data_IF_189617872339
#
_entry.id   IF_189617872339
#
_cell.length_a   1.000
_cell.length_b   1.000
_cell.length_c   1.000
_cell.angle_alpha   90.00
_cell.angle_beta   90.00
_cell.angle_gamma   90.00
#
_symmetry.space_group_name_H-M   'P 1'
#
loop_
_entity.id
_entity.type
_entity.pdbx_description
1 polymer ?
#
# COMPACT_ATOMS: atom_id res chain seq x y z
N UNK A 1 -8.28 -2.12 -2.39
CA UNK A 1 -8.99 -2.33 -3.63
C UNK A 1 -8.80 -1.36 -4.91
N UNK A 2 -8.91 -0.19 -4.65
CA UNK A 2 -8.63 1.27 -5.81
C UNK A 2 -7.24 1.05 -5.83
N UNK A 3 -5.87 1.56 -4.84
CA UNK A 3 -4.62 1.18 -5.51
C UNK A 3 -4.55 0.04 -6.39
N UNK A 4 -4.68 -1.30 -6.18
CA UNK A 4 -4.61 -2.60 -7.10
C UNK A 4 -5.12 -2.16 -8.61
N UNK A 5 -6.60 -1.66 -8.39
CA UNK A 5 -6.98 -1.48 -9.83
C UNK A 5 -6.21 -0.32 -10.59
N UNK A 6 -5.61 0.33 -9.96
CA UNK A 6 -5.59 2.09 -10.50
C UNK A 6 -3.81 1.58 -10.77
N UNK A 7 -3.09 0.86 -10.11
CA UNK A 7 -1.53 1.02 -10.13
C UNK A 7 -0.85 -0.23 -10.56
N UNK A 8 -1.96 -1.58 -10.46
CA UNK A 8 -1.20 -2.77 -11.04
C UNK A 8 -2.00 -2.74 -12.64
N UNK A 9 -1.59 -2.56 -13.45
CA UNK A 9 -2.41 -3.26 -14.97
C UNK A 9 -1.57 -3.79 -15.86
N UNK A 10 0.11 -3.95 -15.32
CA UNK A 10 0.61 -4.82 -16.40
C UNK A 10 0.98 -5.93 -16.37
N UNK A 11 0.74 -6.92 -17.75
CA UNK A 11 1.18 -8.49 -17.92
C UNK A 11 2.12 -9.01 -16.46
N UNK A 12 3.25 -8.06 -16.04
CA UNK A 12 4.04 -8.94 -15.14
C UNK A 12 3.51 -9.04 -13.95
N UNK A 13 3.76 -9.95 -13.23
CA UNK A 13 3.56 -10.33 -11.92
C UNK A 13 3.80 -9.04 -10.62
N UNK A 14 2.49 -8.58 -10.23
CA UNK A 14 3.03 -8.28 -9.09
C UNK A 14 3.75 -8.53 -7.76
N UNK A 15 4.85 -8.49 -7.20
CA UNK A 15 5.45 -9.01 -5.61
C UNK A 15 4.60 -8.35 -4.68
N UNK A 16 4.68 -9.63 -3.48
CA UNK A 16 4.45 -9.45 -2.34
C UNK A 16 4.76 -10.18 -0.97
N UNK A 17 4.82 -10.23 -0.19
CA UNK A 17 5.09 -11.33 1.08
C UNK A 17 4.77 -12.41 0.69
N UNK A 18 4.77 -13.61 1.09
CA UNK A 18 4.20 -15.00 1.14
C UNK A 18 3.54 -14.73 2.63
N UNK A 19 3.54 -14.18 3.83
CA UNK A 19 3.15 -14.30 4.33
C UNK A 19 2.80 -12.47 5.27
N UNK A 20 2.00 -12.22 4.76
CA UNK A 20 1.40 -10.83 4.59
C UNK A 20 0.03 -11.06 4.94
N UNK A 21 -1.00 -9.35 4.53
CA UNK A 21 -2.07 -9.15 4.89
C UNK A 21 -2.76 -9.69 4.01
N UNK A 22 -4.06 -10.75 3.89
CA UNK A 22 -4.69 -11.90 3.65
C UNK A 22 -6.00 -10.89 2.05
N UNK A 23 -5.56 -10.14 1.94
CA UNK A 23 -6.42 -9.64 0.99
C UNK A 23 -5.56 -9.04 -0.53
N UNK A 24 -4.31 -9.34 0.08
CA UNK A 24 -3.16 -8.76 -1.29
C UNK A 24 -3.79 -9.91 -2.80
N UNK A 25 -4.20 -11.35 -2.46
CA UNK A 25 -3.85 -12.27 -2.96
C UNK A 25 -5.50 -11.71 -3.32
N UNK A 26 -6.60 -11.63 -2.85
CA UNK A 26 -7.81 -11.18 -3.07
C UNK A 26 -7.89 -10.60 -3.78
N UNK A 27 -7.70 -9.32 -3.94
CA UNK A 27 -7.62 -7.97 -5.01
C UNK A 27 -6.77 -8.53 -5.81
N UNK A 28 -5.50 -8.95 -5.99
CA UNK A 28 -5.00 -9.96 -7.21
C UNK A 28 -6.20 -10.57 -8.46
N UNK A 29 -6.10 -11.29 -7.72
CA UNK A 29 -7.35 -12.48 -8.42
C UNK A 29 -8.67 -11.94 -8.74
N UNK A 30 -9.52 -10.85 -7.97
CA UNK A 30 -10.47 -10.47 -8.38
C UNK A 30 -10.24 -9.51 -9.21
N UNK A 31 -9.14 -8.70 -9.29
CA UNK A 31 -8.89 -7.94 -10.75
C UNK A 31 -8.59 -8.56 -11.86
N UNK A 32 -7.56 -9.74 -11.70
CA UNK A 32 -7.22 -11.02 -12.68
C UNK A 32 -6.01 -10.21 -12.64
N UNK A 33 -5.21 -9.75 -11.97
CA UNK A 33 -3.54 -9.09 -12.11
C UNK A 33 -2.71 -10.16 -11.74
N UNK A 34 -1.89 -10.56 -12.35
CA UNK A 34 -0.91 -11.90 -12.28
C UNK A 34 0.09 -11.28 -10.92
N UNK A 35 0.46 -12.34 -10.25
CA UNK A 35 1.10 -12.23 -8.91
C UNK A 35 2.08 -13.51 -8.57
N UNK A 36 3.36 -12.66 -7.72
CA UNK A 36 4.47 -13.68 -7.61
C UNK A 36 4.57 -13.18 -5.79
N UNK A 37 4.60 -14.26 -5.20
CA UNK A 37 4.81 -14.07 -3.65
C UNK A 37 6.15 -14.09 -3.44
N UNK A 38 6.91 -13.50 -2.48
CA UNK A 38 8.16 -13.27 -1.82
C UNK A 38 8.11 -14.00 -0.63
N UNK A 39 8.99 -15.27 -0.50
CA UNK A 39 9.10 -15.37 0.84
C UNK A 39 9.85 -14.53 1.56
N UNK A 40 9.25 -14.91 3.05
CA UNK A 40 9.71 -14.07 4.63
C UNK A 40 11.36 -15.24 4.78
N UNK A 41 12.32 -14.42 5.35
CA UNK A 41 13.43 -14.97 5.89
C UNK A 41 13.18 -16.02 7.02
N UNK A 42 13.53 -16.28 7.73
CA UNK A 42 13.44 -17.43 8.89
C UNK A 42 13.14 -16.69 9.83
N UNK A 43 12.99 -15.35 9.92
CA UNK A 43 13.29 -14.76 11.03
C UNK A 43 11.79 -13.82 10.89
N UNK A 44 10.80 -14.53 9.74
CA UNK A 44 9.65 -13.89 9.45
C UNK A 44 10.36 -12.50 8.74
N UNK A 45 11.10 -11.71 8.36
CA UNK A 45 11.48 -10.91 7.96
C UNK A 45 11.12 -10.42 6.24
N UNK A 46 11.01 -9.45 5.78
CA UNK A 46 11.23 -9.33 4.08
C UNK A 46 12.05 -8.61 3.65
N UNK A 47 13.16 -9.50 3.17
CA UNK A 47 14.37 -9.33 2.33
C UNK A 47 14.07 -8.22 1.27
N UNK A 48 14.85 -7.20 1.21
CA UNK A 48 14.51 -5.99 0.27
C UNK A 48 14.71 -6.47 -1.26
N UNK A 49 15.90 -7.11 -1.47
CA UNK A 49 16.50 -7.69 -2.36
C UNK A 49 15.80 -8.70 -3.27
N UNK A 50 14.91 -9.24 -2.36
CA UNK A 50 13.68 -10.40 -3.08
C UNK A 50 13.15 -9.73 -4.29
N UNK A 51 12.33 -8.17 -4.11
CA UNK A 51 11.92 -7.35 -5.00
C UNK A 51 12.77 -7.36 -6.17
N UNK A 52 13.87 -7.34 -6.21
CA UNK A 52 14.83 -6.98 -7.53
C UNK A 52 14.28 -7.88 -8.48
N UNK A 53 13.49 -8.29 -9.10
CA UNK A 53 13.04 -8.91 -9.85
C UNK A 53 12.35 -8.50 -11.02
N UNK A 54 12.27 -8.82 -12.22
CA UNK A 54 10.90 -8.58 -13.17
C UNK A 54 9.38 -8.27 -12.64
N UNK A 55 8.99 -7.34 -12.88
CA UNK A 55 7.52 -7.24 -11.77
C UNK A 55 6.37 -6.16 -12.48
N UNK A 56 5.32 -6.32 -12.26
CA UNK A 56 4.44 -4.74 -12.74
C UNK A 56 4.18 -4.21 -11.64
N UNK A 57 4.72 -4.15 -10.71
CA UNK A 57 4.72 -3.56 -8.82
C UNK A 57 4.56 -4.25 -7.97
N UNK A 58 4.97 -3.72 -6.98
CA UNK A 58 5.01 -4.47 -5.83
C UNK A 58 4.19 -3.50 -4.50
N UNK A 59 3.66 -4.94 -3.13
CA UNK A 59 3.05 -3.82 -2.15
C UNK A 59 3.51 -4.38 -1.48
N UNK A 60 3.88 -3.78 -0.02
CA UNK A 60 3.96 -4.75 1.33
C UNK A 60 3.54 -3.88 2.31
N UNK A 61 3.04 -4.17 3.66
CA UNK A 61 2.96 -3.73 5.08
C UNK A 61 4.03 -2.71 5.18
N UNK A 62 4.62 -2.09 5.94
CA UNK A 62 5.28 -1.77 7.08
C UNK A 62 4.65 -0.68 8.05
N UNK A 63 4.54 -1.41 9.31
CA UNK A 63 5.12 -3.09 9.77
C UNK A 63 3.87 -3.57 9.08
N UNK A 64 4.76 -4.92 8.69
CA UNK A 64 4.08 -6.19 8.51
C UNK A 64 3.15 -6.83 9.16
N UNK A 65 1.65 -7.15 8.96
CA UNK A 65 0.99 -7.91 9.12
C UNK A 65 0.60 -9.30 8.36
N UNK A 66 0.75 -10.12 9.39
CA UNK A 66 0.69 -10.42 10.78
C UNK A 66 1.83 -10.29 11.42
N UNK A 67 3.22 -10.26 10.73
CA UNK A 67 4.16 -10.74 11.78
C UNK A 67 4.81 -9.46 12.77
N UNK A 68 3.84 -8.29 12.89
CA UNK A 68 4.67 -7.26 13.21
C UNK A 68 5.72 -6.29 13.08
N UNK A 69 6.60 -7.16 12.36
CA UNK A 69 7.95 -6.76 12.13
C UNK A 69 8.08 -5.37 11.07
N UNK A 70 8.85 -4.82 11.08
CA UNK A 70 8.84 -3.41 10.16
C UNK A 70 10.78 -3.73 9.45
N UNK A 71 10.21 -3.36 7.96
CA UNK A 71 11.40 -3.05 7.60
C UNK A 71 12.02 -1.63 7.82
N UNK A 72 13.35 -1.35 8.30
CA UNK A 72 13.88 0.05 7.77
C UNK A 72 13.84 0.59 7.12
N UNK A 73 13.89 2.00 7.34
CA UNK A 73 13.45 2.60 6.11
C UNK A 73 14.34 2.86 5.18
N UNK A 74 15.47 2.44 5.26
CA UNK A 74 16.68 2.41 4.29
C UNK A 74 16.53 1.35 3.31
N UNK A 75 16.03 0.16 4.23
CA UNK A 75 15.65 -0.60 3.22
C UNK A 75 14.50 -0.85 2.18
N UNK A 76 13.58 0.18 2.66
CA UNK A 76 12.15 0.75 2.11
C UNK A 76 12.42 1.44 1.02
N UNK A 77 13.55 2.25 1.29
CA UNK A 77 13.92 3.21 0.39
C UNK A 77 14.87 2.53 -1.08
N UNK A 78 15.27 1.07 -0.85
CA UNK A 78 16.28 0.40 -1.61
C UNK A 78 14.96 -0.04 -2.62
N UNK A 79 13.89 -0.66 -2.04
CA UNK A 79 13.15 -1.22 -2.73
C UNK A 79 12.69 0.02 -3.82
N UNK A 80 12.47 0.71 -3.28
CA UNK A 80 11.32 2.03 -4.13
C UNK A 80 12.59 2.08 -5.33
N UNK A 81 13.84 2.55 -4.95
CA UNK A 81 15.11 2.59 -5.96
C UNK A 81 15.45 1.87 -7.19
N UNK A 82 14.82 0.53 -6.40
CA UNK A 82 15.88 -0.45 -7.68
C UNK A 82 14.57 -0.86 -8.25
N UNK A 83 13.03 -0.74 -8.50
CA UNK A 83 11.96 -0.82 -8.77
C UNK A 83 11.13 0.74 -9.59
N UNK A 84 12.14 1.43 -10.35
CA UNK A 84 11.92 2.92 -10.74
C UNK A 84 10.91 3.02 -11.63
N UNK A 85 10.54 2.05 -12.49
CA UNK A 85 9.52 1.55 -13.53
C UNK A 85 8.28 1.46 -13.42
N UNK A 86 8.18 0.76 -12.14
CA UNK A 86 6.68 0.47 -11.10
C UNK A 86 6.53 1.35 -9.89
N UNK A 87 5.03 1.15 -9.99
CA UNK A 87 4.79 1.21 -8.32
C UNK A 87 4.99 0.55 -7.13
N UNK A 88 5.65 1.10 -6.24
CA UNK A 88 5.50 0.74 -5.07
C UNK A 88 4.98 0.91 -4.01
N UNK A 89 3.81 0.18 -3.70
CA UNK A 89 2.78 0.46 -2.65
C UNK A 89 3.23 0.17 -1.19
N UNK A 90 3.61 0.89 -0.37
CA UNK A 90 4.22 0.81 1.01
C UNK A 90 2.31 0.77 1.95
N UNK A 91 2.16 -0.13 2.69
CA UNK A 91 1.05 -0.27 2.87
C UNK A 91 1.12 0.47 4.80
N UNK A 92 1.04 1.26 5.58
CA UNK A 92 1.50 1.75 6.56
C UNK A 92 0.25 1.52 7.61
N UNK A 93 -0.91 0.45 7.42
CA UNK A 93 -2.04 0.45 8.69
C UNK A 93 -1.52 0.32 9.88
N UNK A 94 -0.64 -0.20 10.26
CA UNK A 94 -0.31 -0.34 11.38
C UNK A 94 1.13 0.51 11.93
N UNK A 95 1.29 1.44 11.33
CA UNK A 95 2.69 3.02 11.40
C UNK A 95 2.32 3.53 12.59
N UNK A 96 1.27 3.90 12.89
CA UNK A 96 1.11 4.51 14.34
C UNK A 96 1.39 3.96 15.90
N UNK A 97 1.43 2.11 15.73
CA UNK A 97 1.81 1.38 16.81
C UNK A 97 3.42 1.37 16.73
N UNK A 98 4.06 2.45 16.29
CA UNK A 98 5.43 2.62 16.60
C UNK A 98 6.50 2.39 15.82
N UNK A 99 5.63 2.58 14.16
CA UNK A 99 6.71 2.00 13.03
C UNK A 99 7.31 3.40 12.45
N UNK A 100 8.12 3.76 11.57
CA UNK A 100 9.03 4.80 11.06
C UNK A 100 7.84 4.94 9.57
N UNK A 101 7.63 5.77 9.08
CA UNK A 101 7.08 6.09 8.03
C UNK A 101 8.26 6.26 6.56
N UNK A 102 7.12 5.74 5.04
CA UNK A 102 7.90 6.38 4.39
C UNK A 102 7.62 7.23 4.06
N UNK A 103 6.86 8.18 4.43
CA UNK A 103 6.44 10.21 3.78
C UNK A 103 7.34 10.46 3.74
N UNK A 104 8.68 10.42 4.56
CA UNK A 104 9.69 11.18 4.53
C UNK A 104 10.05 11.52 2.62
N UNK A 105 9.79 9.92 2.33
CA UNK A 105 10.88 9.57 0.94
C UNK A 105 9.97 9.83 -0.53
N UNK A 106 8.31 10.59 0.01
CA UNK A 106 7.61 10.98 -0.90
C UNK A 106 7.73 12.20 -2.22
N UNK A 107 8.77 12.83 -1.79
CA UNK A 107 8.99 14.12 -2.59
C UNK A 107 10.47 13.53 -3.56
N UNK A 108 11.03 12.00 -2.94
CA UNK A 108 12.41 11.88 -3.72
C UNK A 108 11.74 10.81 -4.84
N UNK A 109 10.45 9.73 -4.59
CA UNK A 109 10.07 8.95 -5.63
C UNK A 109 8.87 9.53 -5.96
N UNK A 110 8.71 9.52 -7.31
CA UNK A 110 7.33 9.37 -7.73
C UNK A 110 6.50 8.50 -8.31
N UNK A 111 7.45 7.34 -8.15
CA UNK A 111 7.02 5.52 -8.11
C UNK A 111 6.16 5.50 -6.61
N UNK A 112 6.27 5.98 -5.76
CA UNK A 112 5.96 5.61 -4.19
C UNK A 112 4.88 6.06 -4.64
N UNK A 113 4.08 4.99 -3.34
CA UNK A 113 2.50 5.34 -2.82
C UNK A 113 2.64 4.51 -1.43
N UNK A 114 2.34 5.78 -0.45
CA UNK A 114 2.09 5.25 0.83
C UNK A 114 0.71 5.28 1.25
N UNK A 115 0.15 4.53 1.64
CA UNK A 115 -1.59 4.11 2.06
C UNK A 115 -1.64 3.98 3.89
N UNK A 116 -2.42 4.74 4.40
CA UNK A 116 -3.03 4.44 5.54
C UNK A 116 -4.45 4.08 5.57
N UNK A 117 -4.54 3.47 6.79
CA UNK A 117 -6.63 3.61 7.26
C UNK A 117 -6.64 4.07 8.65
N UNK A 118 -7.86 4.47 8.71
CA UNK A 118 -8.85 5.16 9.88
C UNK A 118 -9.00 3.43 10.84
N UNK A 119 -9.41 2.45 10.19
CA UNK A 119 -9.61 1.12 10.33
C UNK A 119 -9.04 0.49 12.15
N UNK A 120 -7.39 1.67 11.99
CA UNK A 120 -6.34 0.48 13.43
C UNK A 120 -6.45 1.42 14.34
N UNK A 121 -5.28 2.13 14.12
CA UNK A 121 -4.70 3.13 15.34
C UNK A 121 -6.03 4.09 15.66
N UNK A 122 -7.08 4.86 14.86
CA UNK A 122 -7.90 5.48 15.07
C UNK A 122 -9.58 4.87 14.89
N UNK A 123 -9.44 3.47 15.65
CA UNK A 123 -10.93 2.60 15.92
C UNK A 123 -11.97 2.88 15.03
N UNK A 124 -11.29 2.98 14.11
CA UNK A 124 -12.99 3.59 13.19
C UNK A 124 -12.74 2.68 11.64
N UNK A 125 -12.92 1.57 12.07
CA UNK A 125 -13.04 0.35 10.98
C UNK A 125 -14.36 0.56 10.26
N UNK A 126 -15.25 0.84 11.27
CA UNK A 126 -17.04 0.89 10.85
C UNK A 126 -17.16 2.09 9.51
N UNK A 127 -15.95 3.21 9.55
CA UNK A 127 -16.18 3.72 8.81
C UNK A 127 -16.21 3.97 7.42
N UNK A 128 -15.21 2.49 7.16
CA UNK A 128 -14.41 2.42 5.74
C UNK A 128 -13.70 3.66 4.76
N UNK A 129 -12.82 4.37 5.78
CA UNK A 129 -11.76 5.45 5.31
C UNK A 129 -10.46 4.74 5.41
N UNK A 130 -9.83 5.10 4.57
CA UNK A 130 -8.44 5.22 4.17
C UNK A 130 -7.84 6.42 3.18
N UNK A 131 -6.47 6.39 3.30
CA UNK A 131 -6.31 7.58 2.38
C UNK A 131 -5.04 7.43 2.20
N UNK A 132 -4.43 7.77 1.12
CA UNK A 132 -3.09 7.53 0.50
C UNK A 132 -2.11 9.13 0.19
N UNK A 133 -1.00 9.29 0.12
CA UNK A 133 0.36 9.58 -0.24
C UNK A 133 1.13 9.69 -1.41
N UNK A 134 1.29 10.14 -2.27
CA UNK A 134 2.34 9.34 -3.67
C UNK A 134 1.79 10.85 -4.15
N UNK A 135 2.82 10.91 -5.79
CA UNK A 135 3.01 12.00 -6.51
C UNK A 135 1.66 12.13 -7.32
N UNK A 136 1.74 13.64 -7.75
CA UNK A 136 0.17 14.23 -8.47
C UNK A 136 -0.15 13.10 -9.13
N UNK A 137 0.41 12.60 -10.10
CA UNK A 137 -0.08 11.41 -10.79
C UNK A 137 -0.88 10.33 -10.40
N UNK A 138 0.47 10.03 -9.50
CA UNK A 138 -0.80 8.37 -9.15
C UNK A 138 -1.93 9.02 -7.81
N UNK A 139 -1.79 10.09 -7.60
CA UNK A 139 -3.09 10.51 -6.68
C UNK A 139 -4.37 11.21 -7.58
N UNK A 140 -4.15 11.35 -8.55
CA UNK A 140 -5.26 11.63 -10.02
C UNK A 140 -5.74 10.60 -10.30
N UNK A 141 -4.49 9.90 -10.56
CA UNK A 141 -5.12 8.09 -11.14
C UNK A 141 -5.71 7.50 -10.20
N UNK A 142 -5.67 7.50 -8.89
CA UNK A 142 -6.76 6.88 -7.64
C UNK A 142 -8.13 7.58 -8.01
N UNK A 143 -7.88 8.98 -8.08
CA UNK A 143 -9.01 10.14 -7.99
C UNK A 143 -10.11 9.76 -9.24
N UNK A 144 -9.31 9.41 -10.68
CA UNK A 144 -10.08 8.97 -11.09
C UNK A 144 -10.66 7.86 -11.28
N UNK A 145 -10.24 6.83 -10.67
CA UNK A 145 -11.08 5.73 -10.38
C UNK A 145 -12.01 5.16 -9.39
N UNK A 146 -11.58 6.07 -8.15
CA UNK A 146 -12.55 6.40 -7.10
C UNK A 146 -13.97 6.54 -7.68
N UNK A 147 -15.07 5.89 -7.04
CA UNK A 147 -16.24 5.87 -7.02
C UNK A 147 -16.50 7.80 -6.37
N UNK A 148 -17.70 8.35 -6.99
CA UNK A 148 -17.92 9.73 -6.90
C UNK A 148 -18.90 9.55 -5.44
N UNK A 149 -19.69 8.59 -5.14
CA UNK A 149 -20.63 8.10 -4.16
C UNK A 149 -19.91 7.29 -3.44
N UNK A 150 -19.41 7.36 -1.65
CA UNK A 150 -19.30 6.79 -1.05
C UNK A 150 -20.40 6.10 -0.34
N UNK A 151 -20.74 4.83 -0.21
CA UNK A 151 -21.72 3.82 0.40
C UNK A 151 -22.64 3.94 1.56
N UNK A 152 -21.71 4.44 2.64
CA UNK A 152 -21.89 5.03 4.01
C UNK A 152 -22.64 6.41 4.58
N UNK A 153 -23.77 6.47 4.82
CA UNK A 153 -24.19 7.84 5.11
C UNK A 153 -22.91 8.23 6.72
N UNK A 154 -22.38 7.37 7.19
CA UNK A 154 -22.06 8.54 8.26
C UNK A 154 -20.55 8.99 8.09
N UNK A 155 -20.05 8.60 6.67
CA UNK A 155 -19.29 9.07 5.79
C UNK A 155 -18.80 11.05 4.89
N UNK A 156 -20.48 10.57 5.24
CA UNK A 156 -20.65 12.08 4.19
C UNK A 156 -21.20 13.23 5.61
N UNK A 157 -21.66 12.36 6.98
CA UNK A 157 -21.58 13.46 7.65
C UNK A 157 -20.33 13.74 8.13
N UNK A 158 -19.70 12.84 8.50
CA UNK A 158 -18.03 13.44 8.66
C UNK A 158 -17.26 14.13 7.48
N UNK A 159 -17.93 14.52 6.57
CA UNK A 159 -16.64 15.55 5.73
C UNK A 159 -17.70 16.75 6.24
N UNK A 160 -18.61 16.84 6.38
CA UNK A 160 -19.61 18.71 6.94
C UNK A 160 -19.11 18.83 8.31
N UNK A 161 -18.75 17.92 9.00
CA UNK A 161 -18.17 17.94 10.38
C UNK A 161 -16.90 19.06 10.12
N UNK A 162 -16.19 18.44 9.42
CA UNK A 162 -14.56 18.79 9.05
C UNK A 162 -14.35 20.07 8.30
N UNK A 163 -15.17 20.54 7.78
CA UNK A 163 -15.84 21.79 6.86
C UNK A 163 -16.33 23.24 8.00
N UNK A 164 -16.40 23.20 9.17
CA UNK A 164 -16.70 24.02 10.03
C UNK A 164 -15.21 23.96 11.23
#
# INVERSE_FOLDING_TARGET
GMAFLTCFNSEKPILFPDITYSFYDVWAELFKIPYKTVALDEQFKINPWDFNKENGGIIFPNPNAPTAIEMPLEQVEEVIKNNPDVVVIVDEAYVDFGGHTALSLIDKYDNLLVVRTFSKSRAMAGMRIGYAFGSKELIDAIKAVKFSYNSYTIRQQSKLVLRQ
#
